data_IF_965855037046
#
_entry.id   IF_965855037046
#
_cell.length_a   1.000
_cell.length_b   1.000
_cell.length_c   1.000
_cell.angle_alpha   90.00
_cell.angle_beta   90.00
_cell.angle_gamma   90.00
#
_symmetry.space_group_name_H-M   'P 1'
#
loop_
_entity.id
_entity.type
_entity.pdbx_description
1 polymer ?
#
# COMPACT_ATOMS: atom_id res chain seq x y z
N UNK A 1 10.78 33.22 11.99
CA UNK A 1 9.46 33.30 12.95
C UNK A 1 9.70 31.38 13.59
N UNK A 2 9.55 31.94 14.18
CA UNK A 2 9.66 30.00 15.45
C UNK A 2 7.75 29.83 14.66
N UNK A 3 8.09 28.47 14.05
CA UNK A 3 6.69 27.84 13.59
C UNK A 3 6.12 27.64 14.90
N UNK A 4 4.77 28.04 14.93
CA UNK A 4 4.20 27.24 16.35
C UNK A 4 4.10 25.89 16.31
N UNK A 5 4.16 25.35 17.36
CA UNK A 5 4.33 23.67 17.88
C UNK A 5 2.62 23.20 17.29
N UNK A 6 2.39 22.66 16.64
CA UNK A 6 1.39 21.98 16.36
C UNK A 6 0.95 20.82 17.18
N UNK A 7 -0.09 20.28 17.58
CA UNK A 7 -0.44 19.38 17.97
C UNK A 7 -1.32 18.32 17.16
N UNK A 8 -1.42 17.16 16.27
CA UNK A 8 -1.64 16.74 16.15
C UNK A 8 -2.07 15.13 16.26
N UNK A 9 -3.67 14.98 15.49
CA UNK A 9 -4.13 13.33 16.12
C UNK A 9 -4.22 12.93 14.78
N UNK A 10 -3.65 11.70 14.51
CA UNK A 10 -3.43 11.09 13.67
C UNK A 10 -4.23 9.64 13.69
N UNK A 11 -5.29 9.33 12.93
CA UNK A 11 -6.27 8.24 12.79
C UNK A 11 -5.90 6.93 11.33
N UNK A 12 -5.54 6.00 11.77
CA UNK A 12 -5.57 5.03 10.56
C UNK A 12 -6.38 4.09 10.65
N UNK A 13 -6.84 3.32 9.37
CA UNK A 13 -7.89 2.42 9.28
C UNK A 13 -7.47 1.76 10.05
N UNK A 14 -7.83 0.08 10.51
CA UNK A 14 -7.40 -1.03 11.12
C UNK A 14 -6.52 -2.07 10.20
N UNK A 15 -6.13 -1.64 9.56
CA UNK A 15 -5.02 -2.47 8.03
C UNK A 15 -3.83 -2.20 8.16
N UNK A 16 -2.26 -2.97 8.58
CA UNK A 16 -1.25 -2.22 8.86
C UNK A 16 -1.02 -1.95 7.45
N UNK A 17 -1.41 -1.81 6.47
CA UNK A 17 -0.72 -1.23 5.18
C UNK A 17 -1.79 0.22 5.44
N UNK A 18 -2.50 0.74 6.28
CA UNK A 18 -2.56 2.18 6.67
C UNK A 18 -1.60 2.74 7.93
N UNK A 19 -1.75 1.61 9.02
CA UNK A 19 -1.35 1.83 10.43
C UNK A 19 0.46 2.05 10.11
N UNK A 20 1.12 1.69 9.32
CA UNK A 20 2.17 2.06 9.17
C UNK A 20 2.66 3.20 8.96
N UNK A 21 2.01 3.56 7.26
CA UNK A 21 2.32 4.97 6.69
C UNK A 21 2.02 5.91 7.60
N UNK A 22 0.34 5.88 8.24
CA UNK A 22 0.33 6.74 9.32
C UNK A 22 1.56 6.98 10.52
N UNK A 23 2.25 6.20 11.35
CA UNK A 23 3.37 5.79 11.67
C UNK A 23 4.51 6.83 11.15
N UNK A 24 4.79 6.60 9.94
CA UNK A 24 5.55 7.38 10.05
C UNK A 24 5.73 9.03 9.06
N UNK A 25 3.80 9.19 8.92
CA UNK A 25 3.73 10.87 8.75
C UNK A 25 3.95 11.15 10.11
N UNK A 26 3.63 10.54 11.56
CA UNK A 26 3.58 11.27 12.62
C UNK A 26 4.97 11.09 13.14
N UNK A 27 6.26 9.99 12.82
CA UNK A 27 7.49 10.21 13.01
C UNK A 27 8.04 11.49 12.18
N UNK A 28 7.39 11.82 10.75
CA UNK A 28 8.26 12.43 10.17
C UNK A 28 7.63 14.43 10.47
N UNK A 29 6.07 14.51 11.09
CA UNK A 29 5.86 15.74 12.05
C UNK A 29 6.51 16.04 12.94
N UNK A 30 6.69 14.97 14.04
CA UNK A 30 7.78 14.70 15.07
C UNK A 30 9.29 15.27 14.94
N UNK A 31 9.76 15.03 13.82
CA UNK A 31 10.91 15.56 13.71
C UNK A 31 11.29 16.68 13.32
N UNK A 32 9.97 17.79 13.07
CA UNK A 32 10.04 19.43 12.81
C UNK A 32 9.27 19.45 13.87
N UNK A 33 9.53 19.31 15.14
CA UNK A 33 9.09 19.22 16.57
C UNK A 33 8.01 19.90 16.66
N UNK A 34 6.70 19.27 16.00
CA UNK A 34 5.25 18.65 16.41
C UNK A 34 5.09 17.71 17.50
N UNK A 35 3.73 17.61 17.79
CA UNK A 35 3.61 17.03 18.98
C UNK A 35 2.27 15.99 18.14
N UNK A 36 2.23 14.70 17.90
CA UNK A 36 1.65 13.77 17.38
C UNK A 36 1.05 12.65 18.07
N UNK A 37 -0.22 12.76 18.08
CA UNK A 37 -1.06 11.20 18.67
C UNK A 37 -1.54 10.22 17.99
N UNK A 38 -1.10 9.45 17.58
CA UNK A 38 -1.57 8.36 16.61
C UNK A 38 -2.29 7.36 17.60
N UNK A 39 -4.00 7.25 17.06
CA UNK A 39 -4.84 6.58 17.79
C UNK A 39 -5.35 5.32 17.12
N UNK A 40 -5.16 4.07 17.85
CA UNK A 40 -5.53 2.97 16.65
C UNK A 40 -6.29 2.06 18.16
N UNK A 41 -6.58 1.02 17.82
CA UNK A 41 -6.84 -0.24 18.94
C UNK A 41 -5.39 -0.42 19.49
N UNK A 42 -5.64 -1.07 20.71
CA UNK A 42 -4.45 -1.16 21.35
C UNK A 42 -3.78 -2.63 21.09
N UNK A 43 -4.46 -3.56 20.33
CA UNK A 43 -3.74 -4.53 19.91
C UNK A 43 -3.08 -4.17 18.27
N UNK A 44 -3.66 -3.17 17.92
CA UNK A 44 -2.57 -2.48 16.44
C UNK A 44 -1.68 -2.08 17.09
N UNK A 45 -1.59 -0.92 18.24
CA UNK A 45 -0.71 -0.17 18.82
C UNK A 45 0.78 -1.38 19.19
N UNK A 46 0.45 -2.73 20.12
CA UNK A 46 1.26 -2.91 20.31
C UNK A 46 2.31 -3.68 18.85
N UNK A 47 1.72 -4.05 17.59
CA UNK A 47 2.01 -4.54 16.74
C UNK A 47 3.09 -3.00 15.87
N UNK A 48 2.57 -1.91 15.91
CA UNK A 48 3.39 -1.14 15.17
C UNK A 48 5.06 -1.14 15.91
N UNK A 49 6.31 -1.23 14.69
CA UNK A 49 7.03 -0.42 15.29
C UNK A 49 7.35 0.49 16.46
N UNK A 50 8.57 0.42 16.91
CA UNK A 50 8.77 1.30 18.24
C UNK A 50 9.13 2.45 17.77
N UNK A 51 8.53 3.79 18.32
CA UNK A 51 8.85 5.16 18.43
C UNK A 51 10.43 5.23 18.73
N UNK A 52 11.83 5.86 18.20
CA UNK A 52 12.70 6.03 18.25
C UNK A 52 12.73 6.73 19.90
N UNK A 53 14.06 6.56 20.66
CA UNK A 53 13.89 7.13 21.80
C UNK A 53 13.70 8.65 21.05
N UNK A 54 14.82 9.55 20.58
CA UNK A 54 14.65 10.31 20.33
C UNK A 54 13.15 11.60 19.87
N UNK A 55 12.19 10.72 19.52
CA UNK A 55 10.70 10.88 18.95
C UNK A 55 10.01 10.87 20.60
N UNK A 56 10.47 10.05 21.41
CA UNK A 56 9.29 9.25 22.55
C UNK A 56 8.59 10.55 23.13
N UNK A 57 9.00 11.79 23.15
CA UNK A 57 8.42 12.84 23.66
C UNK A 57 6.94 13.81 22.82
N UNK A 58 7.48 13.33 21.70
CA UNK A 58 6.62 14.25 20.37
C UNK A 58 6.02 13.18 20.10
N UNK A 59 6.33 11.52 19.94
CA UNK A 59 5.07 10.53 19.50
C UNK A 59 4.31 10.40 20.60
N UNK A 60 2.99 10.30 20.97
CA UNK A 60 2.33 9.28 21.79
C UNK A 60 1.75 8.62 20.81
N UNK A 61 1.46 6.89 21.41
CA UNK A 61 0.61 6.34 21.63
C UNK A 61 -0.46 5.35 21.79
N UNK A 62 -1.61 5.88 21.18
CA UNK A 62 -2.36 5.81 22.33
C UNK A 62 -3.70 4.50 21.65
N UNK A 63 -3.57 3.72 22.56
CA UNK A 63 -4.99 2.58 22.36
C UNK A 63 -5.93 2.60 23.32
N UNK A 64 -7.27 2.72 22.28
CA UNK A 64 -8.22 2.00 22.17
C UNK A 64 -9.01 0.62 22.34
N UNK A 65 -9.34 -0.03 23.69
CA UNK A 65 -9.63 -1.37 23.86
C UNK A 65 -11.41 -1.08 22.71
N UNK A 66 -11.39 -2.48 21.39
CA UNK A 66 -11.83 -2.37 20.64
C UNK A 66 -13.10 -3.02 21.32
N UNK A 67 -14.45 -2.94 21.36
CA UNK A 67 -15.82 -3.44 21.76
C UNK A 67 -16.19 -4.57 20.84
N UNK A 68 -17.23 -5.68 21.72
CA UNK A 68 -16.81 -6.68 20.91
C UNK A 68 -18.10 -6.58 20.20
N UNK A 69 -18.05 -7.05 18.72
CA UNK A 69 -18.71 -6.81 17.68
C UNK A 69 -19.41 -8.33 18.04
N UNK A 70 -20.71 -8.20 17.09
CA UNK A 70 -21.43 -9.49 16.65
C UNK A 70 -20.87 -9.69 15.75
N UNK A 71 -20.52 -11.40 15.24
CA UNK A 71 -20.24 -12.07 14.54
C UNK A 71 -18.59 -11.34 13.89
N UNK A 72 -18.22 -10.78 14.87
CA UNK A 72 -16.50 -10.46 14.79
C UNK A 72 -15.70 -11.88 15.60
N UNK A 73 -14.58 -12.55 15.23
CA UNK A 73 -14.11 -13.32 15.71
C UNK A 73 -13.31 -12.55 16.87
N UNK A 74 -12.93 -13.23 18.22
CA UNK A 74 -12.53 -12.26 19.52
C UNK A 74 -11.13 -12.02 19.34
N UNK A 75 -10.74 -10.91 19.39
CA UNK A 75 -9.40 -10.32 19.42
C UNK A 75 -9.16 -9.98 18.08
N UNK A 76 -9.68 -9.99 16.83
CA UNK A 76 -9.65 -9.21 15.71
C UNK A 76 -9.68 -8.11 15.64
N UNK A 77 -8.49 -7.09 15.78
CA UNK A 77 -8.43 -5.49 15.90
C UNK A 77 -7.82 -5.43 14.49
N UNK A 78 -7.57 -6.28 13.51
CA UNK A 78 -6.81 -6.08 12.21
C UNK A 78 -7.53 -6.72 11.25
N UNK A 79 -7.65 -5.78 9.57
CA UNK A 79 -8.11 -6.70 8.66
C UNK A 79 -7.18 -8.06 8.49
N UNK A 80 -5.85 -8.03 8.79
CA UNK A 80 -5.30 -9.62 8.87
C UNK A 80 -5.49 -10.60 9.90
N UNK A 81 -5.79 -9.81 10.52
CA UNK A 81 -6.56 -11.04 11.93
C UNK A 81 -8.19 -11.51 11.44
N UNK A 82 -9.18 -10.81 10.32
CA UNK A 82 -10.08 -11.20 10.48
C UNK A 82 -10.44 -11.61 8.78
N UNK A 83 -11.30 -12.93 9.20
CA UNK A 83 -11.42 -13.31 7.93
C UNK A 83 -12.28 -12.81 6.81
N UNK A 84 -11.63 -12.83 5.71
CA UNK A 84 -12.26 -11.81 4.36
C UNK A 84 -14.07 -11.09 4.10
N UNK A 85 -14.28 -12.39 4.49
CA UNK A 85 -15.84 -12.23 4.90
C UNK A 85 -16.43 -11.48 5.92
N UNK A 86 -15.26 -11.28 6.36
CA UNK A 86 -15.60 -10.37 7.94
C UNK A 86 -15.71 -9.22 8.36
N UNK A 87 -13.86 -8.59 7.36
CA UNK A 87 -13.57 -7.40 7.43
C UNK A 87 -14.78 -6.14 7.25
N UNK A 88 -15.41 -6.35 6.97
CA UNK A 88 -16.40 -5.11 6.94
C UNK A 88 -17.40 -4.85 8.72
N UNK A 89 -17.04 -5.86 9.61
CA UNK A 89 -17.55 -5.71 10.40
C UNK A 89 -16.45 -4.77 11.33
N UNK A 90 -15.02 -4.94 10.64
CA UNK A 90 -14.22 -3.68 11.25
C UNK A 90 -14.98 -2.44 11.60
N UNK A 91 -15.69 -2.11 10.23
CA UNK A 91 -15.91 -0.35 9.93
C UNK A 91 -17.05 -0.19 10.98
N UNK A 92 -17.71 -1.51 11.31
CA UNK A 92 -18.58 -1.11 12.73
C UNK A 92 -17.80 -1.06 13.76
N UNK A 93 -16.52 -1.86 13.83
CA UNK A 93 -16.29 -1.50 15.00
C UNK A 93 -15.58 -0.24 15.43
N UNK A 94 -14.44 -0.22 14.20
CA UNK A 94 -14.42 1.45 14.26
C UNK A 94 -15.05 2.93 14.62
N UNK A 95 -16.73 2.68 13.95
CA UNK A 95 -17.39 3.24 14.34
C UNK A 95 -18.03 3.76 15.64
N UNK A 96 -17.68 2.57 16.80
CA UNK A 96 -17.53 2.65 17.85
C UNK A 96 -16.88 3.26 18.61
N UNK A 97 -15.82 3.71 18.31
CA UNK A 97 -14.59 4.57 19.24
C UNK A 97 -15.15 5.89 18.97
N UNK A 98 -16.20 6.07 18.14
CA UNK A 98 -16.94 7.98 17.93
C UNK A 98 -16.70 8.29 19.47
N UNK A 99 -17.16 7.75 20.53
CA UNK A 99 -17.14 8.26 21.57
C UNK A 99 -15.92 8.91 22.47
N UNK A 100 -15.10 7.39 22.84
CA UNK A 100 -13.71 7.33 23.22
C UNK A 100 -12.73 8.63 22.61
N UNK A 101 -13.03 8.42 20.93
CA UNK A 101 -12.22 9.49 20.20
C UNK A 101 -12.65 11.19 20.72
N UNK A 102 -13.80 11.55 20.34
CA UNK A 102 -14.25 12.52 20.72
C UNK A 102 -13.82 13.48 22.43
N UNK A 103 -13.96 12.42 23.29
CA UNK A 103 -13.30 12.86 24.76
C UNK A 103 -11.97 13.02 24.17
N UNK A 104 -11.37 11.85 23.83
CA UNK A 104 -9.62 12.91 23.68
C UNK A 104 -9.91 14.19 22.79
N UNK A 105 -10.46 13.95 22.21
CA UNK A 105 -10.20 15.50 21.37
C UNK A 105 -10.53 16.52 21.87
N UNK A 106 -12.04 16.26 23.02
CA UNK A 106 -12.33 17.62 23.96
C UNK A 106 -10.88 17.78 25.00
N UNK A 107 -10.29 16.92 25.48
CA UNK A 107 -9.52 17.02 26.47
C UNK A 107 -7.83 17.53 25.42
N UNK A 108 -7.49 16.84 25.01
CA UNK A 108 -5.61 17.16 24.44
C UNK A 108 -6.10 18.41 23.31
N UNK A 109 -7.20 18.64 22.61
CA UNK A 109 -7.74 19.85 21.97
C UNK A 109 -6.60 20.41 20.88
N UNK A 110 -6.40 19.18 19.70
CA UNK A 110 -5.61 19.63 18.94
C UNK A 110 -5.40 20.88 17.87
N UNK A 111 -4.71 20.98 17.48
CA UNK A 111 -4.76 21.84 16.14
C UNK A 111 -5.55 21.24 14.92
N UNK A 112 -5.07 19.83 14.39
CA UNK A 112 -5.31 19.25 13.67
C UNK A 112 -5.71 17.84 13.62
N UNK A 113 -6.52 17.23 12.89
CA UNK A 113 -6.60 15.81 12.74
C UNK A 113 -6.69 15.20 11.47
N UNK A 114 -5.60 14.26 11.34
CA UNK A 114 -4.97 13.64 10.18
C UNK A 114 -6.18 12.21 9.83
N UNK A 115 -6.77 11.77 9.03
CA UNK A 115 -7.78 10.80 9.14
C UNK A 115 -7.49 10.28 7.80
N UNK A 116 -7.69 8.87 8.35
CA UNK A 116 -8.14 7.53 7.08
C UNK A 116 -9.89 7.94 6.41
N UNK A 117 -9.73 7.42 5.38
CA UNK A 117 -11.38 6.92 4.84
C UNK A 117 -12.59 6.82 5.52
N UNK A 118 -11.49 5.68 6.26
CA UNK A 118 -12.46 4.72 7.48
C UNK A 118 -13.09 5.35 8.40
N UNK A 119 -12.50 7.05 8.74
CA UNK A 119 -13.48 7.43 9.82
C UNK A 119 -14.52 8.98 9.34
N UNK A 120 -15.15 8.35 9.03
CA UNK A 120 -16.07 9.60 8.19
C UNK A 120 -16.83 10.25 9.07
N UNK A 121 -17.20 9.78 10.13
CA UNK A 121 -17.39 10.24 11.46
C UNK A 121 -16.47 11.62 11.44
N UNK A 122 -15.29 10.91 11.32
CA UNK A 122 -14.63 12.40 12.38
C UNK A 122 -14.73 14.14 11.59
N UNK A 123 -14.69 14.04 10.15
CA UNK A 123 -15.01 14.96 9.73
C UNK A 123 -15.79 16.08 10.32
N UNK A 124 -17.14 15.54 10.84
CA UNK A 124 -18.14 16.26 11.49
C UNK A 124 -17.71 16.47 12.88
N UNK A 125 -17.47 15.98 13.71
CA UNK A 125 -16.55 15.89 14.99
C UNK A 125 -15.36 17.28 14.92
N UNK A 126 -15.09 17.16 14.26
CA UNK A 126 -13.37 18.43 13.93
C UNK A 126 -14.55 19.54 13.74
N UNK A 127 -15.33 19.72 12.72
CA UNK A 127 -16.37 21.03 12.46
C UNK A 127 -16.65 21.56 13.84
N UNK A 128 -17.06 20.41 14.60
CA UNK A 128 -18.39 20.72 16.24
C UNK A 128 -17.41 21.31 17.38
N UNK A 129 -15.71 20.82 17.15
CA UNK A 129 -14.64 20.76 17.97
C UNK A 129 -14.33 22.16 17.69
N UNK A 130 -13.99 22.56 16.49
CA UNK A 130 -13.26 24.30 15.76
C UNK A 130 -11.85 23.42 15.56
N UNK A 131 -11.55 22.13 14.89
CA UNK A 131 -10.33 21.08 14.77
C UNK A 131 -10.13 21.44 13.54
N UNK A 132 -9.24 21.83 12.56
CA UNK A 132 -8.53 21.31 11.47
C UNK A 132 -8.62 19.95 10.67
N UNK A 133 -9.59 19.97 9.76
CA UNK A 133 -9.57 18.23 9.37
C UNK A 133 -8.60 17.95 8.09
N UNK A 134 -7.33 17.08 8.48
CA UNK A 134 -6.62 16.50 6.70
C UNK A 134 -6.77 15.58 6.56
N UNK A 135 -7.49 14.87 5.41
CA UNK A 135 -7.22 13.72 5.03
C UNK A 135 -5.89 13.15 4.25
N UNK A 136 -5.71 12.09 4.79
CA UNK A 136 -4.19 11.68 4.71
C UNK A 136 -4.19 9.98 3.76
N UNK A 137 -4.36 10.29 2.61
CA UNK A 137 -4.41 9.07 1.98
C UNK A 137 -3.08 8.38 1.56
N UNK A 138 -3.34 7.04 1.54
CA UNK A 138 -2.29 5.89 1.56
C UNK A 138 -2.49 5.20 -0.35
N UNK A 139 -3.38 5.53 -1.12
CA UNK A 139 -3.34 5.37 -2.34
C UNK A 139 -3.23 6.65 -3.34
N UNK A 140 -2.74 6.17 -4.78
CA UNK A 140 -2.28 6.71 -5.25
C UNK A 140 -2.89 8.15 -6.10
N UNK A 141 -3.37 9.22 -6.25
CA UNK A 141 -3.90 9.91 -6.56
C UNK A 141 -4.27 9.56 -7.78
N UNK A 142 -3.91 8.83 -9.00
CA UNK A 142 -4.68 7.93 -9.79
C UNK A 142 -5.92 7.31 -9.63
N UNK A 143 -6.02 6.79 -8.34
CA UNK A 143 -7.15 6.27 -8.02
C UNK A 143 -8.13 7.18 -7.31
N UNK A 144 -7.39 7.59 -6.70
CA UNK A 144 -8.53 8.81 -5.91
C UNK A 144 -9.58 9.61 -7.20
N UNK A 145 -8.64 10.41 -8.31
CA UNK A 145 -8.85 10.83 -9.48
C UNK A 145 -10.05 10.03 -10.28
N UNK A 146 -9.94 8.60 -10.62
CA UNK A 146 -10.76 7.75 -11.01
C UNK A 146 -11.76 7.15 -10.50
N UNK A 147 -11.93 7.25 -8.91
CA UNK A 147 -12.71 6.96 -8.15
C UNK A 147 -13.63 8.19 -8.20
N UNK A 148 -13.00 9.00 -7.83
CA UNK A 148 -13.87 10.23 -7.24
C UNK A 148 -14.57 11.11 -8.60
N UNK A 149 -15.53 11.50 -8.23
CA UNK A 149 -15.98 12.57 -9.59
C UNK A 149 -16.07 14.04 -9.15
N UNK A 150 -15.95 14.29 -8.05
CA UNK A 150 -15.70 15.90 -7.65
C UNK A 150 -16.73 16.58 -7.43
N UNK A 151 -17.33 17.41 -7.20
CA UNK A 151 -18.45 18.21 -7.17
C UNK A 151 -19.15 18.17 -8.26
N UNK A 152 -20.54 17.38 -8.31
CA UNK A 152 -21.60 17.57 -9.34
C UNK A 152 -22.04 17.02 -10.05
N UNK A 153 -21.51 15.25 -9.97
CA UNK A 153 -21.68 14.29 -10.52
C UNK A 153 -22.10 13.12 -10.48
N UNK A 154 -22.89 12.61 -10.96
CA UNK A 154 -24.22 11.63 -11.01
C UNK A 154 -23.62 10.30 -10.46
N UNK A 155 -24.25 9.78 -9.78
CA UNK A 155 -24.04 8.59 -9.32
C UNK A 155 -23.30 7.41 -10.67
N UNK A 156 -22.59 6.68 -9.69
CA UNK A 156 -21.56 6.09 -10.56
C UNK A 156 -21.65 5.06 -10.84
N UNK A 157 -22.04 4.11 -12.16
CA UNK A 157 -22.42 2.80 -12.17
C UNK A 157 -20.49 1.95 -12.26
N UNK A 158 -20.88 0.73 -11.53
CA UNK A 158 -19.69 -0.26 -12.01
C UNK A 158 -19.17 -0.74 -13.40
N UNK A 159 -20.33 -0.61 -14.27
CA UNK A 159 -19.47 -0.22 -15.56
C UNK A 159 -19.57 0.55 -15.95
N UNK A 160 -19.16 2.02 -15.56
CA UNK A 160 -18.00 2.94 -15.65
C UNK A 160 -16.83 2.40 -15.15
N UNK A 161 -16.56 2.02 -14.48
CA UNK A 161 -14.91 1.58 -14.24
C UNK A 161 -14.35 0.32 -14.82
N UNK A 162 -14.65 -0.05 -15.98
CA UNK A 162 -14.22 -0.79 -17.14
C UNK A 162 -13.68 0.76 -18.56
N UNK A 163 -14.21 1.59 -18.18
CA UNK A 163 -13.68 3.23 -19.60
C UNK A 163 -13.04 3.77 -18.80
N UNK A 164 -12.26 4.26 -19.17
CA UNK A 164 -11.75 6.06 -18.81
C UNK A 164 -12.47 7.02 -18.69
N UNK A 165 -12.66 7.37 -17.26
CA UNK A 165 -13.57 8.22 -16.95
C UNK A 165 -13.20 9.68 -17.60
N UNK A 166 -14.54 10.48 -18.05
CA UNK A 166 -14.71 11.84 -18.54
C UNK A 166 -14.02 12.52 -18.46
N UNK A 167 -13.44 12.60 -17.05
CA UNK A 167 -13.34 14.13 -16.64
C UNK A 167 -11.99 13.75 -16.19
N UNK A 168 -11.00 12.90 -16.87
CA UNK A 168 -9.35 12.85 -17.35
C UNK A 168 -9.43 13.45 -17.99
N UNK A 169 -8.80 14.49 -18.57
CA UNK A 169 -8.47 15.21 -19.38
C UNK A 169 -7.09 14.99 -20.84
N UNK A 170 -6.20 13.87 -20.54
CA UNK A 170 -5.02 13.60 -20.70
C UNK A 170 -5.38 12.31 -21.21
N UNK A 171 -4.47 11.99 -22.37
CA UNK A 171 -4.84 10.45 -22.98
C UNK A 171 -4.31 9.35 -21.89
N UNK A 172 -5.20 8.33 -21.70
CA UNK A 172 -4.66 7.72 -20.35
C UNK A 172 -5.74 6.18 -21.28
N UNK A 173 -4.79 5.32 -20.19
CA UNK A 173 -5.91 3.86 -20.32
C UNK A 173 -5.87 3.58 -19.13
N UNK A 174 -6.34 4.50 -18.11
CA UNK A 174 -6.35 4.49 -16.94
C UNK A 174 -8.59 3.84 -16.51
N UNK A 175 -8.13 2.30 -16.74
CA UNK A 175 -9.86 1.48 -16.65
C UNK A 175 -9.34 0.05 -15.94
N UNK A 176 -10.38 -0.40 -14.81
CA UNK A 176 -10.39 -1.38 -14.57
C UNK A 176 -10.82 -2.55 -15.84
N UNK A 177 -9.73 -3.84 -15.68
CA UNK A 177 -10.73 -4.82 -16.79
C UNK A 177 -12.26 -5.43 -15.88
N UNK A 178 -12.86 -6.07 -17.09
CA UNK A 178 -13.70 -6.79 -16.43
C UNK A 178 -13.48 -8.21 -15.29
N UNK A 179 -12.53 -8.77 -15.21
CA UNK A 179 -12.22 -9.96 -14.42
C UNK A 179 -11.59 -8.79 -13.24
N UNK A 180 -10.88 -7.67 -12.85
CA UNK A 180 -10.37 -7.22 -11.98
C UNK A 180 -11.94 -6.89 -10.99
N UNK A 181 -12.44 -6.23 -11.67
CA UNK A 181 -14.19 -6.01 -10.87
C UNK A 181 -14.52 -7.30 -10.32
N UNK A 182 -14.78 -8.11 -11.00
CA UNK A 182 -15.21 -9.51 -10.60
C UNK A 182 -14.15 -9.85 -9.15
N UNK A 183 -13.39 -10.11 -9.07
CA UNK A 183 -12.26 -10.65 -8.23
C UNK A 183 -12.73 -9.63 -7.18
N UNK A 184 -12.69 -8.74 -7.69
CA UNK A 184 -13.05 -7.19 -6.44
C UNK A 184 -14.50 -7.72 -5.72
N UNK A 185 -15.68 -7.64 -6.55
CA UNK A 185 -16.71 -8.36 -5.98
C UNK A 185 -16.87 -9.47 -5.15
N UNK A 186 -16.06 -10.29 -5.70
CA UNK A 186 -15.74 -11.51 -4.91
C UNK A 186 -14.72 -11.34 -3.69
N UNK A 187 -13.62 -10.67 -3.91
CA UNK A 187 -12.80 -10.47 -2.68
C UNK A 187 -13.97 -9.86 -1.52
N UNK A 188 -14.04 -8.29 -1.98
CA UNK A 188 -14.53 -6.96 -1.43
C UNK A 188 -16.63 -7.37 -1.16
N UNK A 189 -16.53 -6.94 0.21
CA UNK A 189 -17.61 -6.33 0.25
C UNK A 189 -17.20 -4.96 0.50
N UNK A 190 -16.92 -4.21 -0.67
CA UNK A 190 -17.23 -3.12 -0.74
C UNK A 190 -18.27 -2.68 -0.69
N UNK A 191 -18.99 -2.27 0.64
CA UNK A 191 -20.25 -2.00 0.50
C UNK A 191 -20.51 -0.51 -0.20
N UNK A 192 -21.46 -0.38 -0.39
CA UNK A 192 -22.38 1.72 -0.64
C UNK A 192 -21.48 2.14 0.66
N UNK A 193 -21.84 1.89 1.98
CA UNK A 193 -20.66 2.34 2.93
C UNK A 193 -19.42 2.94 2.67
N UNK A 194 -18.15 2.24 2.08
CA UNK A 194 -16.98 2.24 1.68
C UNK A 194 -16.83 3.45 0.72
N UNK A 195 -17.97 3.71 -0.55
CA UNK A 195 -17.68 4.49 -1.26
C UNK A 195 -18.75 6.24 -1.24
N UNK A 196 -19.88 6.27 -0.17
CA UNK A 196 -19.93 7.48 0.94
C UNK A 196 -19.08 7.55 1.76
N UNK A 197 -17.71 6.96 2.50
CA UNK A 197 -17.05 7.17 3.28
C UNK A 197 -15.75 8.12 2.69
N UNK A 198 -15.39 7.37 1.59
CA UNK A 198 -14.33 8.01 0.85
C UNK A 198 -15.19 9.13 0.03
N UNK A 199 -16.07 10.12 -0.54
CA UNK A 199 -16.80 10.65 -0.75
C UNK A 199 -16.87 11.69 0.38
N UNK A 200 -17.36 11.46 1.20
CA UNK A 200 -17.50 12.18 2.96
C UNK A 200 -16.46 12.77 3.27
N UNK A 201 -15.08 11.78 3.51
CA UNK A 201 -13.99 12.09 3.73
C UNK A 201 -13.23 13.54 2.73
N UNK A 202 -13.41 13.20 1.33
CA UNK A 202 -13.05 13.67 0.55
C UNK A 202 -13.75 14.96 0.48
N UNK A 203 -14.78 15.39 0.54
CA UNK A 203 -15.44 16.60 0.40
C UNK A 203 -15.41 17.18 1.69
N UNK A 204 -15.34 16.51 2.91
CA UNK A 204 -15.38 17.62 4.33
C UNK A 204 -13.75 18.05 4.67
N UNK A 205 -12.92 17.31 4.10
CA UNK A 205 -11.61 18.15 4.59
C UNK A 205 -10.75 19.12 4.10
N UNK A 206 -9.86 19.60 5.12
CA UNK A 206 -9.87 21.14 4.24
C UNK A 206 -8.82 20.90 2.83
N UNK A 207 -7.79 19.67 3.69
CA UNK A 207 -6.87 19.49 2.36
C UNK A 207 -7.10 17.71 2.31
N UNK A 208 -5.55 17.61 1.28
CA UNK A 208 -4.94 16.02 1.37
C UNK A 208 -3.82 16.22 1.49
N UNK A 209 -3.42 15.74 2.46
CA UNK A 209 -1.81 14.64 2.44
C UNK A 209 -2.10 13.32 1.25
N UNK A 210 -1.03 13.65 0.43
CA UNK A 210 -0.98 12.71 0.09
C UNK A 210 0.45 11.55 -0.58
N UNK A 211 -0.07 10.13 0.19
CA UNK A 211 1.56 9.58 0.03
C UNK A 211 2.04 9.07 -1.86
N UNK A 212 2.48 10.36 -2.08
CA UNK A 212 2.99 10.25 -3.11
C UNK A 212 3.79 11.11 -3.88
N UNK A 213 4.46 11.43 -4.94
CA UNK A 213 5.45 12.18 -5.19
C UNK A 213 4.94 13.01 -6.93
N UNK A 214 5.40 14.31 -6.94
CA UNK A 214 5.29 14.34 -8.29
C UNK A 214 5.81 13.54 -9.67
N UNK A 215 6.73 13.42 -8.97
CA UNK A 215 7.75 12.62 -10.10
C UNK A 215 6.79 11.23 -10.44
N UNK A 216 6.50 10.43 -9.67
CA UNK A 216 5.12 9.20 -10.48
C UNK A 216 4.36 9.75 -10.83
N UNK A 217 3.24 11.27 -10.45
CA UNK A 217 1.72 10.89 -10.83
C UNK A 217 1.00 12.49 -10.73
N UNK A 218 2.44 13.55 -11.12
CA UNK A 218 1.79 15.00 -11.23
C UNK A 218 0.56 15.12 -11.82
N UNK A 219 0.62 14.78 -12.74
CA UNK A 219 -0.37 15.07 -13.85
C UNK A 219 -2.10 14.54 -12.89
N UNK A 220 -1.67 13.33 -12.34
CA UNK A 220 -3.27 12.76 -11.09
C UNK A 220 -2.92 13.87 -9.97
N UNK A 221 -1.66 14.65 -9.72
CA UNK A 221 -2.25 15.38 -8.23
C UNK A 221 -2.55 16.53 -8.49
N UNK A 222 -2.43 17.20 -9.83
CA UNK A 222 -2.90 18.29 -10.70
C UNK A 222 -4.61 17.79 -10.23
N UNK A 223 -4.89 16.95 -11.33
CA UNK A 223 -6.48 16.67 -11.51
C UNK A 223 -7.27 16.84 -9.94
N UNK A 224 -6.61 15.84 -9.26
CA UNK A 224 -7.15 15.60 -8.02
C UNK A 224 -7.29 16.90 -7.09
N UNK A 225 -6.36 18.04 -6.81
CA UNK A 225 -6.72 19.48 -6.85
C UNK A 225 -8.06 20.08 -7.46
N UNK A 226 -7.85 20.13 -8.64
CA UNK A 226 -9.04 20.93 -9.26
C UNK A 226 -10.33 19.83 -9.48
N UNK A 227 -10.21 18.99 -8.95
CA UNK A 227 -11.33 17.58 -8.92
C UNK A 227 -12.42 18.26 -7.79
N UNK A 228 -11.66 18.61 -6.59
CA UNK A 228 -12.22 18.72 -5.40
C UNK A 228 -12.06 20.54 -4.94
N UNK A 229 -11.54 21.02 -5.68
CA UNK A 229 -11.23 22.62 -5.13
C UNK A 229 -10.10 22.77 -4.33
N UNK A 230 -9.59 21.84 -3.80
CA UNK A 230 -8.48 21.83 -2.44
C UNK A 230 -7.41 22.04 -2.81
N UNK A 231 -6.35 22.20 -1.69
CA UNK A 231 -4.63 21.90 -1.59
C UNK A 231 -4.91 20.08 -1.37
N UNK A 232 -3.85 19.77 -2.16
CA UNK A 232 -3.05 18.49 -2.31
C UNK A 232 -1.77 18.44 -2.18
N UNK A 233 -1.23 17.91 -1.22
CA UNK A 233 0.46 18.00 -0.44
C UNK A 233 0.67 16.66 -0.43
N UNK A 234 1.43 16.21 -1.61
CA UNK A 234 2.36 15.08 -1.66
C UNK A 234 3.02 15.39 -0.33
N UNK A 235 3.34 13.61 0.59
CA UNK A 235 4.41 13.89 1.38
C UNK A 235 5.63 12.75 1.07
N UNK A 236 5.63 12.41 -0.02
CA UNK A 236 7.05 11.33 -0.83
C UNK A 236 5.85 9.84 0.13
N UNK A 237 7.15 9.13 -0.04
CA UNK A 237 6.61 7.68 0.00
C UNK A 237 7.35 7.54 1.57
N UNK A 238 7.62 8.46 2.81
CA UNK A 238 7.03 8.45 3.82
C UNK A 238 8.26 7.00 4.23
N UNK A 239 9.80 7.49 4.27
CA UNK A 239 11.09 6.65 4.34
C UNK A 239 10.92 5.85 4.83
N UNK A 240 11.33 4.25 4.38
CA UNK A 240 11.46 2.94 5.72
C UNK A 240 12.75 2.70 6.05
N UNK A 241 13.63 3.35 5.81
CA UNK A 241 14.58 3.37 6.52
C UNK A 241 14.99 4.02 7.75
N UNK A 242 13.79 4.05 8.55
CA UNK A 242 13.66 4.59 9.98
C UNK A 242 13.36 3.40 10.86
N UNK A 243 12.48 2.40 10.13
CA UNK A 243 12.14 1.28 10.74
C UNK A 243 12.69 0.05 10.92
N UNK A 244 13.36 -0.26 12.20
CA UNK A 244 14.22 -1.39 12.64
C UNK A 244 14.03 -2.70 11.74
N UNK A 245 14.32 -2.94 10.26
CA UNK A 245 14.20 -4.34 9.73
C UNK A 245 13.57 -5.24 10.77
N UNK A 246 12.74 -5.47 11.04
CA UNK A 246 12.64 -6.63 11.44
C UNK A 246 12.72 -8.36 11.14
N UNK A 247 14.15 -8.48 11.07
CA UNK A 247 13.98 -9.28 10.78
C UNK A 247 14.48 -10.46 11.67
N UNK A 248 13.40 -11.81 11.05
CA UNK A 248 13.42 -13.01 11.99
C UNK A 248 14.85 -13.23 12.32
N UNK A 249 15.36 -13.74 14.23
CA UNK A 249 16.10 -14.01 14.02
C UNK A 249 16.69 -15.70 13.91
N UNK A 250 15.70 -16.68 12.91
CA UNK A 250 15.62 -17.68 13.00
C UNK A 250 16.22 -18.53 11.92
N UNK A 251 16.38 -19.67 11.58
CA UNK A 251 17.40 -20.48 10.90
C UNK A 251 17.03 -20.67 9.74
N UNK A 252 15.54 -20.09 9.19
CA UNK A 252 15.28 -20.13 7.44
C UNK A 252 15.34 -18.69 7.30
N UNK A 253 15.66 -17.54 8.33
CA UNK A 253 15.60 -16.31 7.72
C UNK A 253 17.38 -16.74 7.36
N UNK A 254 18.38 -17.16 8.26
CA UNK A 254 19.21 -17.02 8.15
C UNK A 254 20.01 -17.90 6.64
N UNK A 255 19.42 -19.20 6.90
CA UNK A 255 19.73 -20.14 5.47
C UNK A 255 18.93 -19.17 3.68
N UNK A 256 18.46 -18.31 3.65
CA UNK A 256 17.59 -17.19 2.88
C UNK A 256 19.00 -16.15 2.74
N UNK A 257 19.14 -15.81 3.91
CA UNK A 257 20.01 -14.49 3.84
C UNK A 257 21.58 -15.03 2.91
N UNK A 258 22.12 -16.44 3.21
CA UNK A 258 22.78 -16.98 2.85
C UNK A 258 23.04 -17.54 1.06
N UNK A 259 21.39 -17.81 1.13
CA UNK A 259 21.36 -18.53 -0.33
C UNK A 259 21.29 -17.03 -1.16
N UNK A 260 20.80 -16.06 -1.04
CA UNK A 260 20.85 -14.51 -1.60
C UNK A 260 21.91 -14.34 -1.89
N UNK A 261 22.79 -14.48 -0.51
CA UNK A 261 24.27 -13.65 -0.77
C UNK A 261 25.17 -14.70 -1.62
N UNK A 262 25.12 -15.92 -1.90
CA UNK A 262 25.34 -16.64 -2.81
C UNK A 262 25.43 -15.97 -4.28
N UNK A 263 23.85 -15.62 -4.98
CA UNK A 263 23.40 -15.30 -6.25
C UNK A 263 24.20 -14.07 -6.86
N UNK A 264 24.61 -13.80 -8.12
CA UNK A 264 24.67 -12.70 -8.52
C UNK A 264 23.87 -11.39 -8.34
N UNK A 265 24.68 -10.15 -8.72
CA UNK A 265 23.69 -8.57 -8.30
C UNK A 265 22.75 -8.67 -9.02
N UNK A 266 21.76 -8.52 -8.28
CA UNK A 266 20.35 -8.18 -9.44
C UNK A 266 19.97 -9.05 -10.56
N UNK A 267 20.37 -10.16 -10.28
CA UNK A 267 20.15 -11.90 -11.02
C UNK A 267 18.48 -12.49 -10.34
N UNK A 268 17.81 -12.33 -8.78
CA UNK A 268 17.14 -12.53 -8.55
C UNK A 268 15.75 -12.04 -8.46
N UNK A 269 14.59 -12.61 -8.51
CA UNK A 269 13.04 -11.82 -8.55
C UNK A 269 12.99 -12.62 -7.31
N UNK A 270 12.09 -11.37 -6.06
CA UNK A 270 11.63 -11.66 -5.40
C UNK A 270 9.80 -12.31 -5.47
N UNK A 271 9.16 -12.66 -5.25
CA UNK A 271 7.71 -13.13 -5.79
C UNK A 271 6.86 -12.76 -4.38
N UNK A 272 6.13 -12.11 -4.03
CA UNK A 272 5.15 -11.91 -2.84
C UNK A 272 4.00 -11.18 -3.36
N UNK A 273 2.86 -11.63 -2.72
CA UNK A 273 1.77 -11.05 -3.24
C UNK A 273 0.98 -10.06 -1.99
N UNK A 274 1.68 -10.07 -0.64
CA UNK A 274 1.30 -9.83 0.21
C UNK A 274 0.39 -10.71 0.83
N UNK A 275 0.13 -10.11 2.49
CA UNK A 275 -0.64 -11.08 3.33
C UNK A 275 -2.24 -11.08 3.03
N UNK A 276 -2.50 -10.08 2.54
CA UNK A 276 -4.29 -10.51 2.15
C UNK A 276 -4.65 -11.04 0.55
N UNK A 277 -3.75 -11.47 0.28
CA UNK A 277 -4.21 -12.10 -1.20
C UNK A 277 -3.86 -13.85 -0.73
N UNK A 278 -5.32 -14.26 -1.75
CA UNK A 278 -5.27 -15.79 -1.55
C UNK A 278 -5.21 -15.76 -3.13
N UNK A 279 -4.47 -16.65 -3.40
CA UNK A 279 -3.98 -16.96 -5.08
C UNK A 279 -4.98 -18.27 -5.25
N UNK A 280 -5.39 -18.38 -5.91
CA UNK A 280 -6.36 -19.72 -6.46
C UNK A 280 -4.94 -21.16 -6.63
N UNK A 281 -5.82 -21.97 -6.81
CA UNK A 281 -4.78 -23.48 -7.26
C UNK A 281 -3.99 -22.91 -8.85
N UNK A 282 -4.86 -22.86 -9.71
CA UNK A 282 -4.75 -22.52 -11.17
C UNK A 282 -3.19 -20.93 -11.07
N UNK A 283 -3.52 -19.79 -10.54
CA UNK A 283 -2.92 -19.20 -10.67
C UNK A 283 -1.68 -19.47 -9.35
N UNK A 284 -1.29 -20.05 -8.89
CA UNK A 284 -0.39 -20.29 -7.95
C UNK A 284 0.73 -21.60 -9.16
N UNK A 285 -0.23 -22.60 -9.85
CA UNK A 285 0.59 -23.75 -10.61
C UNK A 285 1.34 -22.85 -11.47
N UNK A 286 0.88 -22.08 -12.60
CA UNK A 286 0.95 -21.06 -13.67
C UNK A 286 2.03 -20.32 -13.46
N UNK A 287 2.15 -19.73 -12.44
CA UNK A 287 3.21 -19.09 -11.83
C UNK A 287 4.72 -19.70 -11.69
N UNK A 288 4.06 -21.31 -10.75
CA UNK A 288 5.29 -21.77 -10.47
C UNK A 288 5.77 -22.35 -12.16
N UNK A 289 4.94 -22.86 -12.74
CA UNK A 289 5.65 -23.17 -13.73
C UNK A 289 6.25 -22.25 -14.93
N UNK A 290 6.12 -20.59 -14.80
CA UNK A 290 6.43 -19.65 -15.42
C UNK A 290 7.77 -19.32 -14.47
N UNK A 291 8.07 -19.27 -13.18
CA UNK A 291 9.16 -19.11 -12.74
C UNK A 291 10.18 -20.23 -12.45
N UNK A 292 10.11 -21.49 -13.06
CA UNK A 292 10.52 -22.82 -13.47
C UNK A 292 11.33 -22.49 -15.21
N UNK A 293 9.95 -22.11 -16.09
CA UNK A 293 11.00 -21.86 -17.11
C UNK A 293 11.37 -20.44 -17.39
N UNK A 294 11.22 -19.58 -16.72
CA UNK A 294 11.86 -18.64 -16.81
C UNK A 294 13.62 -18.25 -16.24
N UNK A 295 13.74 -19.22 -15.87
CA UNK A 295 15.36 -19.51 -15.67
C UNK A 295 15.87 -18.83 -14.71
N UNK A 296 15.09 -18.07 -14.89
CA UNK A 296 16.35 -16.36 -13.48
C UNK A 296 15.81 -17.28 -11.95
N UNK A 297 16.72 -16.68 -11.23
CA UNK A 297 16.68 -17.40 -10.03
C UNK A 297 15.56 -16.38 -9.23
N UNK A 298 14.93 -17.26 -8.52
CA UNK A 298 13.75 -16.63 -7.15
C UNK A 298 13.42 -17.17 -6.18
N UNK A 299 13.32 -15.61 -5.07
CA UNK A 299 12.85 -16.24 -4.27
C UNK A 299 10.95 -15.64 -3.75
N UNK A 300 10.20 -16.72 -3.35
CA UNK A 300 9.07 -16.71 -3.00
C UNK A 300 8.65 -16.68 -1.84
N UNK A 301 7.79 -15.86 -1.30
CA UNK A 301 7.35 -15.71 -0.20
C UNK A 301 5.81 -16.13 -0.60
N UNK A 302 5.35 -17.59 0.02
CA UNK A 302 4.22 -17.90 0.26
C UNK A 302 3.60 -17.57 1.77
N UNK A 303 2.09 -17.62 1.57
CA UNK A 303 1.25 -16.91 3.26
C UNK A 303 1.53 -18.32 3.85
N UNK A 304 1.87 -18.51 5.04
CA UNK A 304 1.79 -19.82 5.75
C UNK A 304 0.17 -19.92 6.42
N UNK A 305 -0.43 -20.50 5.13
CA UNK A 305 -1.42 -20.70 5.38
C UNK A 305 -0.90 -23.02 4.71
N UNK A 306 -1.85 -23.34 5.52
CA UNK A 306 -1.06 -24.78 5.62
C UNK A 306 -1.59 -25.59 3.75
N UNK A 307 -2.80 -25.06 3.34
CA UNK A 307 -3.23 -25.13 2.10
C UNK A 307 -2.02 -24.38 0.65
N UNK A 308 -1.77 -23.51 1.27
CA UNK A 308 -0.32 -22.89 0.22
C UNK A 308 0.48 -23.49 -0.33
N UNK A 309 1.03 -24.08 0.45
CA UNK A 309 2.40 -25.24 0.08
C UNK A 309 1.57 -26.09 -1.19
N UNK A 310 0.74 -26.53 -0.17
CA UNK A 310 0.11 -28.01 -0.80
C UNK A 310 -0.62 -27.80 -2.05
N UNK A 311 -0.53 -26.14 -3.09
CA UNK A 311 -0.91 -25.69 -3.81
C UNK A 311 -0.05 -25.70 -4.99
N UNK A 312 1.53 -25.74 -4.24
CA UNK A 312 2.47 -25.81 -5.47
C UNK A 312 2.14 -27.16 -6.21
N UNK A 313 2.77 -27.29 -7.53
CA UNK A 313 3.07 -28.49 -8.04
C UNK A 313 3.99 -29.75 -7.64
N UNK A 314 3.22 -30.75 -7.61
CA UNK A 314 3.93 -31.77 -7.41
C UNK A 314 5.66 -31.78 -8.09
N UNK A 315 6.29 -31.92 -7.05
CA UNK A 315 8.05 -31.95 -8.08
C UNK A 315 8.60 -30.72 -8.26
N UNK A 316 7.93 -29.42 -8.10
CA UNK A 316 8.58 -28.00 -8.39
C UNK A 316 9.72 -28.17 -7.42
N UNK A 317 9.69 -28.25 -6.45
CA UNK A 317 10.88 -27.54 -5.90
C UNK A 317 12.20 -28.69 -6.46
N UNK A 318 12.12 -29.68 -6.39
CA UNK A 318 13.18 -30.50 -6.75
C UNK A 318 13.30 -30.03 -8.37
N UNK A 319 12.20 -29.98 -9.78
CA UNK A 319 12.74 -28.88 -10.81
C UNK A 319 13.35 -27.75 -10.60
N UNK A 320 13.00 -27.29 -9.94
CA UNK A 320 13.80 -25.38 -9.75
C UNK A 320 15.11 -25.23 -8.71
N UNK A 321 15.22 -26.78 -8.27
CA UNK A 321 16.36 -27.04 -7.60
C UNK A 321 17.56 -25.90 -6.44
N UNK A 322 18.99 -25.31 -7.11
CA UNK A 322 18.94 -24.42 -5.70
C UNK A 322 19.12 -23.12 -6.29
N UNK A 323 18.42 -23.05 -7.51
CA UNK A 323 17.88 -22.00 -8.50
C UNK A 323 16.43 -20.97 -7.52
N UNK A 324 15.72 -22.04 -6.95
CA UNK A 324 14.27 -21.58 -6.39
C UNK A 324 14.37 -21.57 -5.08
N UNK A 325 13.72 -20.59 -4.35
CA UNK A 325 13.34 -20.85 -2.54
C UNK A 325 12.30 -20.49 -2.66
N UNK A 326 11.73 -21.03 -1.63
CA UNK A 326 9.89 -20.76 -1.10
C UNK A 326 10.54 -20.72 0.54
N UNK A 327 9.58 -19.52 0.71
CA UNK A 327 9.44 -19.22 2.22
C UNK A 327 8.30 -18.85 2.38
N UNK A 328 8.13 -19.78 3.44
CA UNK A 328 6.59 -19.56 4.01
C UNK A 328 6.35 -18.82 5.22
N UNK A 329 5.46 -17.87 5.31
CA UNK A 329 5.17 -17.35 5.91
C UNK A 329 5.32 -15.57 5.84
N UNK A 330 5.37 -14.87 6.98
CA UNK A 330 5.54 -13.60 6.80
C UNK A 330 7.20 -12.88 6.58
N UNK A 331 7.21 -13.00 5.51
CA UNK A 331 8.72 -12.46 4.80
C UNK A 331 9.22 -10.73 5.50
N UNK A 332 10.44 -10.59 5.26
CA UNK A 332 10.87 -9.69 5.74
C UNK A 332 11.06 -8.64 4.57
N UNK A 333 9.93 -8.35 3.86
CA UNK A 333 10.04 -7.97 2.67
C UNK A 333 11.53 -6.53 2.25
N UNK A 334 10.96 -5.85 2.84
CA UNK A 334 11.94 -4.53 2.35
C UNK A 334 13.50 -5.27 3.09
N UNK A 335 13.89 -5.71 3.88
CA UNK A 335 15.35 -6.65 3.48
C UNK A 335 15.81 -7.33 2.61
N UNK A 336 14.34 -8.44 2.13
CA UNK A 336 14.69 -8.59 1.02
C UNK A 336 14.62 -8.16 -0.39
N UNK A 337 13.93 -6.81 -0.60
CA UNK A 337 14.42 -5.53 -1.57
C UNK A 337 15.39 -4.89 -1.83
N UNK A 338 15.95 -4.96 -0.57
CA UNK A 338 17.60 -4.35 -0.21
C UNK A 338 18.48 -4.81 -0.51
N UNK A 339 18.21 -6.54 -0.79
CA UNK A 339 19.24 -7.10 -0.78
C UNK A 339 20.06 -6.87 -2.47
N UNK A 340 21.40 -6.80 -2.68
CA UNK A 340 22.05 -6.36 -4.09
C UNK A 340 21.64 -7.56 -4.72
N UNK A 341 21.39 -8.99 -4.41
CA UNK A 341 20.77 -9.94 -5.50
C UNK A 341 19.88 -9.41 -6.10
N UNK A 342 18.83 -8.70 -5.78
CA UNK A 342 17.52 -9.11 -5.80
C UNK A 342 17.37 -7.52 -6.87
N UNK A 343 16.86 -8.46 -8.33
CA UNK A 343 16.82 -7.65 -9.13
C UNK A 343 15.48 -6.85 -9.81
N UNK A 344 14.49 -7.89 -9.25
CA UNK A 344 13.01 -7.47 -9.69
C UNK A 344 12.28 -8.19 -8.68
N UNK A 345 10.71 -7.76 -8.65
CA UNK A 345 9.80 -7.62 -7.87
C UNK A 345 8.23 -8.12 -8.40
N UNK A 346 7.93 -9.66 -8.62
CA UNK A 346 6.96 -9.67 -9.20
C UNK A 346 5.89 -9.87 -7.74
N UNK A 347 4.48 -8.90 -8.56
CA UNK A 347 3.90 -8.13 -7.34
C UNK A 347 2.47 -7.82 -7.30
N UNK A 348 1.28 -8.52 -5.99
CA UNK A 348 0.43 -8.06 -6.29
C UNK A 348 -0.06 -6.26 -6.61
N UNK A 349 0.80 -5.32 -7.09
CA UNK A 349 0.44 -4.07 -7.16
C UNK A 349 0.19 -3.26 -6.41
N UNK A 350 0.58 -3.64 -5.15
CA UNK A 350 -0.04 -2.56 -3.49
C UNK A 350 0.87 -1.50 -4.02
N UNK A 351 -0.13 -0.34 -3.41
CA UNK A 351 1.38 1.09 -3.33
C UNK A 351 1.99 0.85 -2.30
N UNK A 352 1.87 0.40 -1.16
CA UNK A 352 3.41 0.22 -0.44
C UNK A 352 4.19 -1.09 -1.05
N UNK A 353 4.08 -1.90 -1.52
CA UNK A 353 4.63 -2.74 -2.16
C UNK A 353 5.33 -2.29 -3.17
N UNK A 354 4.57 -1.73 -4.47
CA UNK A 354 5.31 -0.55 -5.35
C UNK A 354 6.72 0.42 -4.90
N UNK A 355 5.89 0.96 -3.60
CA UNK A 355 6.36 2.21 -3.33
C UNK A 355 8.06 1.66 -2.31
N UNK A 356 7.86 0.63 -2.21
CA UNK A 356 8.81 0.06 -1.12
C UNK A 356 10.37 -0.22 -2.66
N UNK A 357 9.64 -1.46 -4.06
CA UNK A 357 9.89 -1.76 -4.28
C UNK A 357 11.01 -0.96 -5.09
N UNK A 358 10.27 0.34 -5.64
CA UNK A 358 11.11 1.02 -6.03
C UNK A 358 12.34 2.06 -5.36
N UNK A 359 11.53 2.15 -4.22
CA UNK A 359 12.82 2.53 -2.75
C UNK A 359 14.22 1.96 -3.26
N UNK A 360 14.18 0.74 -3.39
CA UNK A 360 15.03 -0.02 -3.41
C UNK A 360 15.58 -0.23 -4.99
N UNK A 361 15.24 0.26 -5.84
CA UNK A 361 15.32 0.39 -7.38
C UNK A 361 14.98 -0.87 -8.08
N UNK A 362 13.96 -2.07 -7.69
CA UNK A 362 14.01 -2.81 -8.53
C UNK A 362 12.72 -3.14 -9.18
N UNK A 363 12.93 -3.35 -10.34
CA UNK A 363 11.83 -3.72 -11.28
C UNK A 363 10.82 -4.12 -10.69
N UNK A 364 9.67 -3.70 -11.77
CA UNK A 364 8.34 -4.06 -10.87
C UNK A 364 7.28 -5.34 -12.12
N UNK A 365 7.68 -6.40 -11.84
CA UNK A 365 6.84 -7.46 -12.83
C UNK A 365 5.20 -7.71 -11.79
N UNK A 366 4.56 -6.96 -12.66
CA UNK A 366 2.98 -6.49 -12.14
C UNK A 366 1.84 -8.10 -12.35
N UNK A 367 1.22 -8.13 -11.44
CA UNK A 367 0.30 -9.30 -11.50
C UNK A 367 -0.79 -9.24 -10.51
N UNK A 368 -2.05 -7.79 -10.56
CA UNK A 368 -2.80 -6.93 -9.87
C UNK A 368 -3.56 -8.43 -10.06
N UNK A 369 -4.48 -8.11 -8.31
CA UNK A 369 -5.07 -9.56 -7.87
C UNK A 369 -6.35 -8.75 -7.50
N UNK A 370 -6.29 -7.52 -6.45
CA UNK A 370 -7.62 -7.21 -6.01
C UNK A 370 -7.58 -5.18 -5.88
N UNK A 371 -8.56 -4.68 -5.15
CA UNK A 371 -8.99 -3.67 -5.04
C UNK A 371 -8.38 -2.63 -6.09
N UNK A 372 -7.87 -1.64 -5.42
CA UNK A 372 -6.86 -0.81 -7.06
C UNK A 372 -5.33 -0.78 -7.52
N UNK A 373 -5.42 -2.04 -7.52
CA UNK A 373 -3.96 -2.93 -7.86
C UNK A 373 -3.98 -3.07 -9.11
N UNK A 374 -5.39 -2.86 -10.03
CA UNK A 374 -4.67 -2.79 -11.60
C UNK A 374 -4.73 -1.47 -12.01
N UNK A 375 -5.39 -0.72 -11.40
CA UNK A 375 -4.86 1.22 -11.77
C UNK A 375 -3.41 1.26 -11.62
N UNK A 376 -3.32 0.30 -10.42
CA UNK A 376 -1.21 1.16 -10.27
C UNK A 376 -0.56 0.20 -11.42
N UNK A 377 -1.24 -1.12 -11.53
CA UNK A 377 -0.26 -1.61 -12.92
C UNK A 377 -0.42 -0.77 -13.97
N UNK A 378 -1.28 -0.33 -14.29
CA UNK A 378 -1.26 0.75 -15.66
C UNK A 378 -0.67 1.85 -15.06
N UNK A 379 -0.48 2.72 -14.30
CA UNK A 379 0.20 3.84 -13.85
C UNK A 379 1.61 2.78 -14.07
N UNK A 380 2.28 2.48 -13.11
CA UNK A 380 3.43 1.49 -13.13
C UNK A 380 3.94 1.22 -14.57
N UNK A 381 3.06 0.88 -15.77
CA UNK A 381 3.60 0.15 -17.19
C UNK A 381 3.93 1.33 -18.01
N UNK A 382 2.86 2.24 -17.76
CA UNK A 382 2.96 3.75 -18.75
C UNK A 382 4.12 4.62 -18.21
N UNK A 383 4.79 4.69 -17.39
CA UNK A 383 5.85 5.02 -16.51
C UNK A 383 7.09 4.01 -16.82
N UNK A 384 6.94 3.27 -17.52
CA UNK A 384 8.19 2.21 -17.91
C UNK A 384 8.93 2.05 -16.87
N UNK A 385 7.91 1.74 -15.61
CA UNK A 385 8.94 1.15 -14.40
C UNK A 385 8.77 -0.21 -13.80
N UNK A 386 7.40 -1.06 -14.79
CA UNK A 386 7.42 -2.33 -14.78
C UNK A 386 6.66 -2.90 -16.16
N UNK A 387 6.59 -4.32 -16.06
CA UNK A 387 5.87 -4.49 -17.04
C UNK A 387 4.75 -5.59 -16.52
N UNK A 388 3.16 -5.85 -16.92
CA UNK A 388 2.30 -6.60 -16.69
C UNK A 388 2.19 -7.45 -17.55
N UNK A 389 2.19 -8.94 -16.67
CA UNK A 389 1.94 -10.17 -16.64
C UNK A 389 0.86 -9.99 -17.94
N UNK A 390 1.16 -10.42 -18.85
CA UNK A 390 -0.12 -10.43 -19.83
C UNK A 390 -1.42 -11.77 -19.51
N UNK A 391 -2.55 -11.31 -19.53
CA UNK A 391 -4.38 -11.75 -19.20
C UNK A 391 -5.06 -11.86 -20.10
N UNK A 392 -6.26 -12.58 -20.04
CA UNK A 392 -6.97 -12.56 -20.72
C UNK A 392 -7.85 -11.09 -20.48
N UNK A 393 -8.42 -10.69 -20.80
CA UNK A 393 -9.02 -9.03 -20.69
C UNK A 393 -10.59 -9.04 -19.93
N UNK A 394 -10.89 -10.51 -20.42
CA UNK A 394 -12.48 -10.49 -19.81
C UNK A 394 -12.19 -12.08 -18.57
N UNK A 395 -11.51 -13.22 -18.52
CA UNK A 395 -11.33 -13.68 -17.16
C UNK A 395 -9.84 -13.81 -16.66
N UNK A 396 -9.19 -12.90 -17.11
CA UNK A 396 -7.56 -13.02 -16.21
C UNK A 396 -6.89 -14.00 -16.71
N UNK A 397 -7.52 -14.78 -17.22
CA UNK A 397 -6.58 -15.91 -17.57
C UNK A 397 -5.50 -15.87 -17.78
N UNK A 398 -3.76 -16.76 -17.55
CA UNK A 398 -2.83 -16.61 -18.18
C UNK A 398 -2.07 -18.06 -17.89
N UNK A 399 -1.17 -17.79 -18.73
CA UNK A 399 -0.36 -19.14 -18.87
C UNK A 399 0.81 -18.97 -18.07
N UNK A 400 2.19 -20.47 -17.76
CA UNK A 400 3.05 -20.14 -17.30
C UNK A 400 4.52 -19.57 -18.06
N UNK A 401 3.89 -19.45 -19.77
CA UNK A 401 4.63 -18.86 -20.43
C UNK A 401 4.69 -17.28 -20.54
N UNK A 402 3.43 -16.83 -20.54
CA UNK A 402 2.99 -15.66 -20.08
C UNK A 402 4.17 -14.94 -18.69
N UNK A 403 4.23 -15.71 -17.90
CA UNK A 403 4.74 -15.43 -16.48
C UNK A 403 6.38 -15.73 -17.28
N UNK A 404 6.67 -16.36 -17.49
CA UNK A 404 8.46 -16.99 -17.91
C UNK A 404 8.77 -16.06 -19.21
N UNK A 405 7.91 -15.49 -20.23
CA UNK A 405 8.34 -14.41 -21.06
C UNK A 405 8.30 -13.08 -20.21
N UNK A 406 7.24 -12.57 -19.37
CA UNK A 406 7.62 -11.77 -18.62
C UNK A 406 8.60 -11.10 -18.02
N UNK A 407 9.15 -12.40 -17.12
CA UNK A 407 9.97 -12.42 -15.83
C UNK A 407 11.54 -12.17 -16.53
N UNK A 408 11.92 -13.06 -18.29
CA UNK A 408 12.75 -13.04 -18.25
C UNK A 408 13.03 -11.78 -19.13
N UNK A 409 11.94 -11.31 -19.63
CA UNK A 409 11.75 -9.89 -20.43
C UNK A 409 12.71 -9.13 -19.44
N UNK A 410 11.82 -8.71 -18.21
CA UNK A 410 12.02 -7.78 -17.24
C UNK A 410 13.43 -7.96 -16.78
N UNK A 411 13.92 -8.94 -16.44
CA UNK A 411 15.43 -9.31 -15.68
C UNK A 411 16.50 -9.44 -16.37
N UNK A 412 16.58 -10.12 -17.82
CA UNK A 412 17.64 -10.68 -18.64
C UNK A 412 17.73 -9.78 -19.91
N UNK A 413 16.73 -9.61 -20.68
CA UNK A 413 16.68 -9.07 -21.74
C UNK A 413 16.88 -8.05 -22.04
N UNK A 414 17.51 -7.30 -23.15
CA UNK A 414 17.55 -6.32 -23.80
C UNK A 414 16.36 -5.33 -23.32
N UNK A 415 15.37 -5.79 -24.26
CA UNK A 415 14.46 -4.66 -23.90
C UNK A 415 13.69 -4.56 -23.07
N UNK A 416 13.98 -5.55 -21.91
CA UNK A 416 13.67 -4.82 -20.55
C UNK A 416 14.81 -3.80 -20.11
N UNK A 417 15.97 -3.66 -20.14
CA UNK A 417 16.90 -2.75 -20.15
C UNK A 417 16.34 -1.42 -19.48
N UNK A 418 15.26 -0.61 -19.92
CA UNK A 418 14.99 0.30 -19.76
C UNK A 418 13.95 0.67 -18.38
N UNK A 419 13.71 -0.72 -18.17
CA UNK A 419 12.61 -0.50 -16.84
C UNK A 419 13.53 -1.19 -15.59
N UNK A 420 14.76 -1.18 -16.25
CA UNK A 420 16.03 -1.74 -14.72
C UNK A 420 16.45 -0.66 -14.69
N UNK A 421 16.65 0.21 -15.87
CA UNK A 421 17.27 2.26 -15.66
C UNK A 421 16.43 2.84 -14.76
N UNK A 422 15.19 2.52 -14.97
CA UNK A 422 14.05 3.78 -14.62
C UNK A 422 13.66 3.06 -12.93
N UNK A 423 13.88 2.06 -12.61
CA UNK A 423 13.47 1.35 -11.12
C UNK A 423 14.86 2.22 -10.66
N UNK A 424 15.96 2.51 -10.84
CA UNK A 424 17.07 2.42 -10.25
C UNK A 424 17.08 4.10 -10.47
N UNK A 425 16.76 4.99 -11.49
CA UNK A 425 16.52 6.19 -11.20
C UNK A 425 15.48 6.76 -10.38
N UNK A 426 14.57 5.81 -9.86
CA UNK A 426 13.36 6.21 -8.84
C UNK A 426 13.98 5.75 -7.50
N UNK A 427 14.45 4.86 -7.63
CA UNK A 427 15.07 4.47 -6.04
C UNK A 427 16.16 6.28 -5.87
N UNK A 428 17.10 6.89 -6.50
CA UNK A 428 17.55 8.00 -6.25
C UNK A 428 16.55 9.35 -6.03
N UNK A 429 15.66 9.38 -6.78
CA UNK A 429 14.74 9.96 -6.32
C UNK A 429 13.66 9.84 -4.50
N UNK A 430 13.78 8.59 -4.63
CA UNK A 430 13.00 8.35 -3.21
C UNK A 430 13.56 8.05 -2.35
N UNK A 431 14.90 8.18 -2.00
CA UNK A 431 16.04 8.28 -1.41
C UNK A 431 16.45 9.49 -1.02
N UNK A 432 16.07 10.33 -1.86
CA UNK A 432 16.49 12.19 -1.60
C UNK A 432 15.12 12.70 -0.45
N UNK A 433 15.97 12.15 1.13
CA UNK A 433 15.73 12.87 1.92
C UNK A 433 15.51 14.46 2.38
N UNK A 434 16.14 15.36 1.36
CA UNK A 434 15.48 16.87 1.54
C UNK A 434 14.68 17.26 0.79
N UNK A 435 14.29 16.18 -0.24
CA UNK A 435 12.84 16.31 -1.19
C UNK A 435 11.76 15.61 -0.29
N UNK A 436 11.86 14.72 0.19
CA UNK A 436 11.07 13.94 1.35
C UNK A 436 10.53 15.27 2.32
N UNK A 437 11.96 15.43 2.39
CA UNK A 437 11.24 16.65 3.94
C UNK A 437 10.53 17.50 3.31
N UNK A 438 11.00 18.21 2.33
CA UNK A 438 10.40 19.72 1.69
C UNK A 438 8.80 19.35 1.33
N UNK A 439 8.63 18.20 1.03
CA UNK A 439 7.13 17.34 0.75
C UNK A 439 6.36 18.07 2.33
N UNK A 440 7.02 17.41 3.19
CA UNK A 440 6.03 17.35 4.62
C UNK A 440 6.28 19.26 5.10
N UNK A 441 7.36 19.56 4.80
CA UNK A 441 7.53 20.92 5.29
C UNK A 441 6.72 22.14 4.68
N UNK A 442 6.16 21.86 3.03
CA UNK A 442 5.39 22.10 2.48
C UNK A 442 3.93 22.40 3.23
N UNK A 443 3.42 20.55 3.88
CA UNK A 443 1.87 20.31 4.35
C UNK A 443 2.24 20.95 5.71
N UNK A 444 3.01 21.27 6.32
CA UNK A 444 3.24 21.62 7.70
C UNK A 444 3.39 23.35 7.98
N UNK A 445 3.66 23.68 6.71
CA UNK A 445 3.42 25.62 6.45
C UNK A 445 2.12 26.06 6.01
N UNK A 446 1.38 24.64 5.85
CA UNK A 446 -0.34 25.32 5.20
C UNK A 446 -1.03 24.89 6.90
N UNK A 447 -0.53 23.71 7.31
CA UNK A 447 -1.13 23.53 8.86
C UNK A 447 -0.73 24.64 9.48
#
# INVERSE_FOLDING_TARGET
>A
EESDVLRIVVLPWLAMGHLRPFLRLAKSFARKGHRVSLISTTGNIRRLPKVPEELSELVDLVGFPLPEIRDLPPGCESSMDTPPQKQYLLRTALDSLHDPTRKYLEEEKPDWIVYDYSFSWVPKMAAELGISGAYFCVYPACFLTFVGQGKGHAEYKLEDLVNVPKWIPFPSNMAFRPHELMRNKEMQHATESDVERFNLVKESSSIFLLRSSPEIESEWIELLAKQYDKPVFPTGFLSVADEENETPADDRWIQITDWLDAQPPSSVVYVSFGSEVVLTRKEVHEISIGLERSGSPFLWALLDRSDQLELLPEGFLQNVGDRGRVYSGWAPQVAILSHPSVGGFLTHCGWNSVTEALGCGRVLILFPVMNDQGLIARLMDSKGLGIEIPRDHMDGSFSGDDVAETVRFAMVEEGGGKLRENARKMKELLEDKEKSQHYVDKALEYM
#
